data_IF_489955798495
#
_entry.id   IF_489955798495
#
_cell.length_a   1.000
_cell.length_b   1.000
_cell.length_c   1.000
_cell.angle_alpha   90.00
_cell.angle_beta   90.00
_cell.angle_gamma   90.00
#
_symmetry.space_group_name_H-M   'P 1'
#
loop_
_entity.id
_entity.type
_entity.pdbx_description
1 polymer ?
#
# COMPACT_ATOMS: atom_id res chain seq x y z
N UNK A 1 8.03 -2.11 10.90
CA UNK A 1 6.76 -2.73 9.54
C UNK A 1 6.67 -4.07 9.72
N UNK A 2 5.83 -4.79 9.89
CA UNK A 2 5.41 -6.27 9.90
C UNK A 2 6.30 -6.99 8.47
N UNK A 3 6.33 -8.35 8.76
CA UNK A 3 7.19 -9.17 7.82
C UNK A 3 6.71 -8.80 6.21
N UNK A 4 5.34 -8.90 5.63
CA UNK A 4 4.79 -8.47 4.52
C UNK A 4 5.15 -7.05 4.23
N UNK A 5 5.07 -5.95 5.23
CA UNK A 5 5.07 -4.64 4.82
C UNK A 5 6.58 -4.60 4.09
N UNK A 6 7.46 -5.40 4.68
CA UNK A 6 8.90 -5.27 5.02
C UNK A 6 9.08 -5.95 3.10
N UNK A 7 8.50 -6.66 2.90
CA UNK A 7 8.80 -6.97 1.34
C UNK A 7 8.15 -6.42 0.37
N UNK A 8 7.25 -5.85 0.51
CA UNK A 8 6.69 -4.61 -0.65
C UNK A 8 7.47 -3.66 -0.40
N UNK A 9 7.50 -2.74 0.98
CA UNK A 9 8.98 -1.84 0.69
C UNK A 9 10.36 -1.82 -0.11
N UNK A 10 10.54 -3.15 -0.07
CA UNK A 10 11.58 -3.66 -0.46
C UNK A 10 11.75 -4.28 -2.30
N UNK A 11 10.43 -4.06 -2.50
CA UNK A 11 9.68 -4.46 -3.79
C UNK A 11 10.11 -3.29 -4.50
N UNK A 12 9.55 -2.50 -4.05
CA UNK A 12 9.31 -0.75 -4.46
C UNK A 12 10.86 -0.32 -4.80
N UNK A 13 11.44 -0.30 -3.36
CA UNK A 13 12.59 0.13 -3.60
C UNK A 13 13.56 -0.33 -4.96
N UNK A 14 13.47 -1.55 -5.23
CA UNK A 14 14.19 -2.31 -6.21
C UNK A 14 13.46 -1.68 -7.46
N UNK A 15 12.42 -1.40 -7.44
CA UNK A 15 11.55 -0.77 -9.00
C UNK A 15 12.36 0.57 -9.02
N UNK A 16 12.84 1.13 -8.40
CA UNK A 16 13.31 2.53 -8.09
C UNK A 16 12.48 3.62 -7.56
N UNK A 17 11.65 3.11 -6.60
CA UNK A 17 11.05 4.27 -5.70
C UNK A 17 11.72 4.72 -4.92
N UNK A 18 11.13 5.84 -4.43
CA UNK A 18 12.04 6.44 -2.85
C UNK A 18 10.52 6.16 -1.96
N UNK A 19 10.73 5.73 -1.24
CA UNK A 19 9.67 5.44 -0.05
C UNK A 19 9.30 5.55 1.05
N UNK A 20 8.55 6.29 1.56
CA UNK A 20 8.02 6.74 2.79
C UNK A 20 6.71 6.12 3.27
N UNK A 21 7.29 5.51 5.12
CA UNK A 21 6.36 4.96 5.66
C UNK A 21 6.19 5.89 6.89
N UNK A 22 4.72 5.43 7.33
CA UNK A 22 4.29 6.76 8.62
C UNK A 22 5.35 6.39 9.72
N UNK A 23 4.98 7.29 10.55
CA UNK A 23 6.04 7.61 11.96
C UNK A 23 5.62 6.89 13.33
N UNK A 24 6.03 5.72 13.32
CA UNK A 24 5.64 4.75 14.55
C UNK A 24 5.50 5.76 15.82
N UNK A 25 4.58 5.82 16.43
CA UNK A 25 3.84 6.82 17.72
C UNK A 25 4.31 5.51 18.64
N UNK A 26 4.89 5.97 19.84
CA UNK A 26 5.00 4.78 20.95
C UNK A 26 5.04 3.60 20.44
N UNK A 27 4.01 2.27 20.49
CA UNK A 27 3.11 1.33 20.50
C UNK A 27 2.50 0.67 18.79
N UNK A 28 2.30 1.64 18.35
CA UNK A 28 2.07 1.87 16.91
C UNK A 28 2.34 2.65 15.88
N UNK A 29 1.93 2.45 14.57
CA UNK A 29 2.45 3.46 13.88
C UNK A 29 0.75 3.69 13.15
N UNK A 30 0.66 4.91 12.62
CA UNK A 30 -0.51 5.38 11.78
C UNK A 30 -0.42 5.43 10.70
N UNK A 31 -1.31 4.55 9.40
CA UNK A 31 -0.98 4.85 8.57
C UNK A 31 -1.51 6.42 8.00
N UNK A 32 -0.76 6.30 6.80
CA UNK A 32 -1.42 8.05 5.73
C UNK A 32 -2.45 8.27 5.43
N UNK A 33 -2.97 8.97 6.07
CA UNK A 33 -4.80 9.07 6.15
C UNK A 33 -5.78 8.21 6.74
N UNK A 34 -4.90 7.52 7.61
CA UNK A 34 -5.81 6.11 7.82
C UNK A 34 -5.84 4.87 6.57
N UNK A 35 -5.19 5.11 5.61
CA UNK A 35 -5.40 4.38 4.19
C UNK A 35 -4.53 3.61 4.03
N UNK A 36 -3.10 4.38 4.05
CA UNK A 36 -1.62 3.63 3.14
C UNK A 36 -0.28 3.18 4.32
N UNK A 37 0.01 2.73 3.75
CA UNK A 37 1.43 1.83 4.59
C UNK A 37 1.78 2.78 3.79
N UNK A 38 2.33 2.92 2.73
CA UNK A 38 3.73 3.66 1.98
C UNK A 38 3.37 4.90 0.78
N UNK A 39 3.93 5.80 0.98
CA UNK A 39 4.16 6.80 -0.36
C UNK A 39 5.13 6.01 -0.86
N UNK A 40 5.32 5.97 -1.84
CA UNK A 40 6.59 5.49 -3.02
C UNK A 40 6.22 7.09 -4.13
N UNK A 41 7.54 7.15 -4.36
CA UNK A 41 7.80 8.32 -5.56
C UNK A 41 9.11 8.33 -6.60
N UNK A 42 8.38 8.24 -7.91
CA UNK A 42 9.80 8.32 -8.54
C UNK A 42 9.95 9.87 -9.90
N UNK A 43 10.58 9.99 -10.65
CA UNK A 43 10.24 10.58 -11.58
C UNK A 43 9.14 11.21 -12.45
N UNK A 44 8.57 10.06 -11.89
CA UNK A 44 7.47 9.69 -12.92
C UNK A 44 5.87 9.72 -12.53
N UNK A 45 5.90 8.97 -11.14
CA UNK A 45 4.59 9.53 -10.45
C UNK A 45 4.48 8.66 -8.83
N UNK A 46 3.52 9.48 -8.28
CA UNK A 46 3.63 9.03 -7.04
C UNK A 46 2.19 7.64 -7.06
N UNK A 47 3.10 6.82 -6.33
CA UNK A 47 1.37 5.66 -5.54
C UNK A 47 1.43 5.91 -4.26
N UNK A 48 0.25 5.45 -3.59
CA UNK A 48 -0.35 5.22 -2.46
C UNK A 48 -0.80 3.60 -2.37
N UNK A 49 0.35 2.82 -1.29
CA UNK A 49 0.09 1.58 -1.22
C UNK A 49 -0.62 0.93 0.04
N UNK A 50 -1.25 0.14 0.24
CA UNK A 50 -1.78 -0.29 1.43
C UNK A 50 -1.47 -1.98 1.02
N UNK A 51 -0.70 -2.24 1.74
CA UNK A 51 -0.67 -3.51 2.23
C UNK A 51 -1.43 -4.54 2.83
N UNK A 52 -1.39 -5.87 2.56
CA UNK A 52 -2.56 -6.36 3.36
C UNK A 52 -2.15 -7.74 3.14
N UNK A 53 -2.41 -8.94 3.75
CA UNK A 53 -2.90 -10.22 4.13
C UNK A 53 -4.02 -10.55 3.57
N UNK A 54 -5.02 -9.52 3.46
CA UNK A 54 -6.58 -10.29 3.07
C UNK A 54 -6.74 -10.22 1.39
N UNK A 55 -7.50 -11.03 0.78
CA UNK A 55 -7.72 -10.47 -0.01
C UNK A 55 -8.75 -9.36 -0.70
N UNK A 56 -8.23 -8.44 -1.70
CA UNK A 56 -9.28 -7.48 -1.93
C UNK A 56 -10.77 -7.81 -1.70
N UNK A 57 -11.19 -8.99 -2.33
CA UNK A 57 -12.44 -9.14 -2.60
C UNK A 57 -13.28 -9.40 -1.06
N UNK A 58 -12.37 -9.89 0.09
CA UNK A 58 -12.75 -10.16 1.28
C UNK A 58 -12.84 -9.56 2.21
N UNK A 59 -12.30 -7.88 1.78
CA UNK A 59 -12.78 -6.50 2.65
C UNK A 59 -13.88 -6.14 2.72
N UNK A 60 -14.68 -6.02 3.45
CA UNK A 60 -16.07 -5.02 3.39
C UNK A 60 -15.80 -3.85 2.85
N UNK A 61 -17.59 -3.95 1.62
CA UNK A 61 -17.13 -3.05 0.74
C UNK A 61 -17.44 -1.22 1.19
N UNK A 62 -17.25 -1.08 2.74
CA UNK A 62 -17.28 0.16 2.94
C UNK A 62 -15.38 0.69 3.26
N UNK A 63 -14.71 -0.80 3.31
CA UNK A 63 -13.56 -0.55 3.54
C UNK A 63 -12.50 -0.05 2.10
N UNK A 64 -13.47 -0.92 1.11
CA UNK A 64 -13.36 -1.22 -0.19
C UNK A 64 -13.10 0.82 -0.87
N UNK A 65 -14.65 0.90 -0.62
CA UNK A 65 -15.33 2.61 -1.34
C UNK A 65 -13.89 3.47 -0.18
N UNK A 66 -13.61 3.19 1.18
CA UNK A 66 -12.43 4.17 1.21
C UNK A 66 -11.22 4.41 0.42
N UNK A 67 -11.08 3.33 -0.03
CA UNK A 67 -10.11 3.78 -0.88
C UNK A 67 -9.77 4.19 -2.17
N UNK A 68 -10.82 3.06 -2.71
CA UNK A 68 -11.29 3.93 -4.00
C UNK A 68 -11.72 5.20 -4.16
N UNK A 69 -12.70 5.95 -3.01
CA UNK A 69 -12.92 7.48 -3.20
C UNK A 69 -11.67 8.31 -2.78
N UNK A 70 -11.02 7.49 -2.38
CA UNK A 70 -9.72 8.13 -1.48
C UNK A 70 -9.54 9.29 -2.64
N UNK A 71 -9.13 10.83 -2.85
CA UNK A 71 -8.70 11.56 -3.65
C UNK A 71 -7.21 11.79 -3.72
N UNK A 72 -7.53 11.27 -5.42
CA UNK A 72 -5.48 11.00 -5.92
C UNK A 72 -5.93 11.65 -7.13
N UNK A 73 -5.26 12.94 -7.83
CA UNK A 73 -4.96 13.06 -9.09
C UNK A 73 -5.39 12.14 -10.16
N UNK A 74 -4.91 11.89 -11.25
CA UNK A 74 -4.67 10.94 -12.70
C UNK A 74 -3.08 10.44 -12.16
N UNK A 75 -2.05 11.89 -12.09
CA UNK A 75 -1.01 11.13 -11.97
C UNK A 75 -0.84 10.33 -10.77
N UNK A 76 -1.26 10.12 -9.59
CA UNK A 76 -1.13 9.03 -8.53
C UNK A 76 -1.94 8.01 -8.33
N UNK A 77 -1.15 6.85 -8.57
CA UNK A 77 -1.74 5.63 -8.34
C UNK A 77 -2.31 5.20 -7.16
N UNK A 78 -3.12 4.71 -6.82
CA UNK A 78 -3.66 3.96 -6.05
C UNK A 78 -3.57 2.53 -5.89
N UNK A 79 -2.77 1.56 -5.12
CA UNK A 79 -2.50 0.46 -5.20
C UNK A 79 -2.85 -0.33 -3.89
N UNK A 80 -3.43 -1.70 -3.88
CA UNK A 80 -3.68 -2.59 -2.96
C UNK A 80 -2.79 -3.90 -3.02
N UNK A 81 -1.96 -3.48 -2.28
CA UNK A 81 -0.79 -5.04 -2.35
C UNK A 81 -1.20 -6.71 -1.55
N UNK A 82 -1.65 -7.33 -2.23
CA UNK A 82 -2.41 -8.50 -1.71
C UNK A 82 -1.09 -9.68 -1.31
N UNK A 83 -1.02 -9.75 0.06
CA UNK A 83 0.35 -11.17 -0.05
C UNK A 83 -0.04 -12.34 -0.26
N UNK A 84 -0.06 -13.02 -1.43
CA UNK A 84 -0.60 -14.22 -1.79
C UNK A 84 0.08 -15.53 -1.08
N UNK A 85 -0.11 -16.02 -0.21
CA UNK A 85 0.77 -17.29 0.68
C UNK A 85 0.83 -18.24 -0.53
N UNK A 86 0.06 -18.85 -1.15
CA UNK A 86 0.34 -19.95 -1.55
C UNK A 86 1.30 -19.87 -3.08
N UNK A 87 1.27 -18.71 -3.28
CA UNK A 87 2.14 -18.39 -4.90
C UNK A 87 3.64 -17.65 -4.02
N UNK A 88 3.50 -17.60 -3.08
CA UNK A 88 4.37 -16.48 -2.21
C UNK A 88 4.86 -15.42 -2.78
N UNK A 89 3.91 -13.94 -3.54
CA UNK A 89 4.12 -13.09 -4.51
C UNK A 89 2.48 -12.35 -4.22
N UNK A 90 2.91 -10.92 -4.25
CA UNK A 90 2.33 -9.81 -4.03
C UNK A 90 1.49 -10.07 -5.44
N UNK A 91 0.06 -9.68 -5.23
CA UNK A 91 -1.07 -9.50 -6.26
C UNK A 91 -1.51 -7.50 -6.40
N UNK A 92 -1.05 -7.15 -6.85
CA UNK A 92 -1.53 -6.18 -6.85
C UNK A 92 -2.42 -5.53 -7.88
N UNK A 93 -3.43 -4.67 -6.90
CA UNK A 93 -5.10 -4.13 -7.30
C UNK A 93 -4.45 -2.62 -7.68
N UNK A 94 -4.91 -2.16 -8.95
CA UNK A 94 -5.11 -0.90 -9.09
C UNK A 94 -6.51 -0.21 -8.98
N UNK A 95 -6.20 0.85 -7.95
CA UNK A 95 -7.86 0.91 -7.45
C UNK A 95 -8.35 3.11 -8.36
#
# INVERSE_FOLDING_TARGET
>A
MNRIEKKAYLILNQQGYLVEKPIRVRWHSIDFFNCWDFIAVNNQEIKFVQVSSVKWTNRPIEYREKLQKFPAPPSVKKEYWWWNKRSKKFEVIQL
#
